data_IF_121708328426
#
_entry.id   IF_121708328426
#
_cell.length_a   1.000
_cell.length_b   1.000
_cell.length_c   1.000
_cell.angle_alpha   90.00
_cell.angle_beta   90.00
_cell.angle_gamma   90.00
#
_symmetry.space_group_name_H-M   'P 1'
#
loop_
_entity.id
_entity.type
_entity.pdbx_description
1 polymer ?
#
# COMPACT_ATOMS: atom_id res chain seq x y z
N UNK A 1 7.05 19.74 -19.48
CA UNK A 1 7.09 18.89 -18.43
C UNK A 1 6.24 17.29 -18.12
N UNK A 2 6.82 16.50 -18.34
CA UNK A 2 5.66 15.20 -17.54
C UNK A 2 4.90 14.97 -16.43
N UNK A 3 4.24 15.34 -16.53
CA UNK A 3 3.33 15.24 -15.06
C UNK A 3 3.60 13.59 -14.18
N UNK A 4 4.57 13.91 -13.51
CA UNK A 4 4.60 12.32 -12.52
C UNK A 4 3.04 12.36 -11.42
N UNK A 5 2.75 10.90 -11.92
CA UNK A 5 1.62 10.63 -10.93
C UNK A 5 2.13 10.10 -9.79
N UNK A 6 1.23 11.20 -8.89
CA UNK A 6 1.55 10.94 -7.56
C UNK A 6 0.24 9.39 -6.79
N UNK A 7 0.78 8.22 -6.37
CA UNK A 7 0.40 7.47 -5.21
C UNK A 7 0.41 7.23 -3.74
N UNK A 8 -0.85 6.44 -3.18
CA UNK A 8 -1.06 6.48 -1.99
C UNK A 8 -0.34 5.08 -1.80
N UNK A 9 0.70 4.94 -0.73
CA UNK A 9 0.75 3.43 -0.22
C UNK A 9 -0.27 3.02 0.48
N UNK A 10 -0.68 2.03 0.30
CA UNK A 10 -1.55 1.47 1.83
C UNK A 10 -1.78 0.99 2.88
N UNK A 11 -0.19 0.48 2.80
CA UNK A 11 0.35 0.07 4.26
C UNK A 11 0.46 1.29 5.01
N UNK A 12 1.51 2.27 5.03
CA UNK A 12 1.40 3.51 5.66
C UNK A 12 0.88 4.75 5.42
N UNK A 13 -0.01 4.94 4.04
CA UNK A 13 -0.77 6.00 3.76
C UNK A 13 0.03 7.30 3.54
N UNK A 14 1.02 6.92 3.14
CA UNK A 14 2.03 8.38 2.80
C UNK A 14 1.53 8.84 1.17
N UNK A 15 2.16 9.60 0.73
CA UNK A 15 1.69 10.24 -0.74
C UNK A 15 3.27 9.75 -1.36
N UNK A 16 3.53 9.23 -2.30
CA UNK A 16 4.77 9.18 -3.22
C UNK A 16 4.62 9.09 -4.66
N UNK A 17 6.09 9.21 -5.27
CA UNK A 17 5.70 9.17 -7.04
C UNK A 17 5.62 7.89 -7.39
N UNK A 18 5.16 7.72 -7.99
CA UNK A 18 4.42 6.17 -8.86
C UNK A 18 6.01 5.23 -8.64
N UNK A 19 7.16 5.73 -9.72
CA UNK A 19 8.46 5.10 -9.04
C UNK A 19 8.95 4.77 -8.17
N UNK A 20 8.26 5.22 -7.22
CA UNK A 20 8.62 5.05 -5.56
C UNK A 20 7.82 4.04 -5.15
N UNK A 21 7.54 3.45 -5.67
CA UNK A 21 5.99 2.75 -5.37
C UNK A 21 5.76 1.09 -5.90
N UNK A 22 6.09 0.05 -5.08
CA UNK A 22 5.76 -1.05 -5.69
C UNK A 22 4.35 -1.24 -5.76
N UNK A 23 3.79 -2.16 -6.98
CA UNK A 23 2.71 -2.51 -7.26
C UNK A 23 2.86 -3.89 -7.12
N UNK A 24 1.60 -3.90 -6.32
CA UNK A 24 1.11 -5.05 -5.97
C UNK A 24 -0.17 -5.33 -6.65
N UNK A 25 -0.31 -7.22 -6.80
CA UNK A 25 -0.95 -7.52 -7.70
C UNK A 25 -1.78 -8.69 -6.94
N UNK A 26 -3.35 -8.74 -7.03
CA UNK A 26 -4.23 -10.12 -6.63
C UNK A 26 -4.20 -11.28 -7.41
N UNK A 27 -3.56 -12.37 -7.21
CA UNK A 27 -3.79 -13.27 -8.30
C UNK A 27 -5.24 -13.80 -8.02
N UNK A 28 -6.17 -14.79 -9.10
CA UNK A 28 -7.17 -15.51 -8.51
C UNK A 28 -7.39 -16.23 -7.41
N UNK A 29 -6.30 -16.48 -7.42
CA UNK A 29 -5.60 -18.01 -5.92
C UNK A 29 -6.11 -17.09 -4.59
N UNK A 30 -6.27 -15.75 -4.58
CA UNK A 30 -6.60 -15.24 -3.75
C UNK A 30 -4.56 -14.21 -2.97
N UNK A 31 -3.55 -14.95 -3.55
CA UNK A 31 -2.03 -14.61 -3.21
C UNK A 31 -1.97 -13.16 -3.59
N UNK A 32 -1.20 -12.51 -3.01
CA UNK A 32 -1.04 -11.29 -3.20
C UNK A 32 0.89 -11.32 -3.50
N UNK A 33 0.96 -10.69 -4.66
CA UNK A 33 2.43 -10.52 -5.19
C UNK A 33 3.11 -9.39 -5.86
N UNK A 34 4.25 -9.22 -5.91
CA UNK A 34 4.96 -8.09 -6.83
C UNK A 34 4.86 -8.03 -8.27
N UNK A 35 3.76 -6.45 -8.78
CA UNK A 35 3.76 -6.67 -10.23
C UNK A 35 4.59 -5.37 -10.97
N UNK A 36 5.90 -5.87 -10.73
CA UNK A 36 7.07 -4.76 -11.36
C UNK A 36 6.59 -4.64 -12.74
N UNK A 37 6.42 -5.28 -13.87
CA UNK A 37 5.93 -5.19 -15.12
C UNK A 37 4.53 -3.93 -15.46
N UNK A 38 3.56 -3.83 -13.82
CA UNK A 38 1.93 -3.61 -14.37
C UNK A 38 0.96 -4.01 -15.07
N UNK A 39 1.40 -5.18 -15.92
CA UNK A 39 0.91 -5.60 -16.84
C UNK A 39 -0.31 -6.88 -16.42
N UNK A 40 0.01 -7.27 -14.93
CA UNK A 40 -1.67 -8.02 -14.33
C UNK A 40 -2.45 -7.06 -14.41
N UNK A 41 -3.81 -7.88 -14.91
CA UNK A 41 -5.00 -7.85 -15.44
C UNK A 41 -5.88 -7.08 -13.50
N UNK A 42 -6.09 -6.39 -13.42
CA UNK A 42 -7.42 -6.60 -11.75
C UNK A 42 -6.91 -5.20 -11.37
N UNK A 43 -7.11 -5.38 -10.56
CA UNK A 43 -7.18 -3.71 -9.15
C UNK A 43 -5.76 -4.66 -8.59
N UNK A 44 -5.06 -3.26 -8.66
CA UNK A 44 -4.03 -3.08 -8.06
C UNK A 44 -3.43 -2.27 -6.70
N UNK A 45 -2.64 -2.60 -5.84
CA UNK A 45 -2.42 -1.25 -5.23
C UNK A 45 -1.36 -1.28 -4.80
N UNK A 46 -0.34 -0.27 -3.82
CA UNK A 46 0.76 0.39 -4.22
C UNK A 46 1.20 0.22 -2.70
N UNK A 47 2.50 -0.03 -2.81
CA UNK A 47 3.31 -0.37 -0.93
C UNK A 47 4.41 0.33 -1.14
N UNK A 48 5.11 1.10 -0.09
CA UNK A 48 6.63 1.36 -0.20
C UNK A 48 7.18 0.47 -0.34
N UNK A 49 8.89 0.70 -0.42
CA UNK A 49 9.80 -0.53 -0.34
C UNK A 49 10.05 -0.22 1.03
N UNK A 50 9.31 -0.29 2.16
CA UNK A 50 9.96 0.48 3.70
C UNK A 50 9.41 -1.20 4.24
N UNK A 51 10.13 -1.59 5.33
CA UNK A 51 9.67 -2.70 6.17
C UNK A 51 8.14 -2.43 6.98
N UNK A 52 7.25 -3.72 6.99
CA UNK A 52 6.18 -3.70 7.34
C UNK A 52 5.09 -2.76 6.55
N UNK A 53 5.22 -2.20 5.34
CA UNK A 53 4.18 -1.33 4.46
C UNK A 53 3.57 -2.75 3.51
N UNK A 54 3.87 -4.06 3.12
CA UNK A 54 3.41 -5.30 2.95
C UNK A 54 2.62 -5.84 3.76
N UNK A 55 3.07 -6.08 4.92
CA UNK A 55 2.37 -6.98 5.98
C UNK A 55 1.09 -5.93 6.67
N UNK A 56 1.56 -4.92 7.20
CA UNK A 56 0.69 -3.75 7.98
C UNK A 56 -1.19 -3.81 6.90
N UNK A 57 -1.14 -3.13 5.75
CA UNK A 57 -2.17 -3.59 5.26
C UNK A 57 -2.95 -5.06 4.78
N UNK A 58 -2.37 -5.69 5.32
CA UNK A 58 -3.45 -7.29 5.29
C UNK A 58 -3.91 -7.22 6.63
N UNK A 59 -3.04 -6.73 7.83
CA UNK A 59 -3.25 -7.30 9.13
C UNK A 59 -4.53 -6.10 9.57
N UNK A 60 -4.50 -5.33 8.89
CA UNK A 60 -5.48 -4.27 9.00
C UNK A 60 -7.06 -3.77 8.41
N UNK A 61 -6.66 -4.90 7.06
CA UNK A 61 -8.13 -5.92 5.99
C UNK A 61 -7.88 -4.01 4.76
N UNK A 62 -6.64 -3.25 5.11
CA UNK A 62 -6.58 -2.70 3.75
C UNK A 62 -6.64 -3.30 2.81
N UNK A 63 -5.73 -4.28 2.51
CA UNK A 63 -5.27 -5.28 1.27
C UNK A 63 -6.89 -5.32 0.93
N UNK A 64 -7.45 -6.24 1.59
CA UNK A 64 -8.67 -6.56 1.25
C UNK A 64 -9.93 -5.55 0.63
N UNK A 65 -9.89 -4.10 1.32
CA UNK A 65 -10.60 -2.74 0.24
C UNK A 65 -10.03 -2.82 -0.71
N UNK A 66 -8.74 -2.83 -0.73
CA UNK A 66 -8.32 -2.05 -2.53
C UNK A 66 -7.71 -3.64 -3.23
N UNK A 67 -8.50 -4.37 -2.90
CA UNK A 67 -8.76 -5.93 -4.07
C UNK A 67 -10.64 -6.02 -3.74
N UNK A 68 -10.60 -5.61 -3.14
CA UNK A 68 -11.89 -5.84 -2.81
C UNK A 68 -12.18 -7.50 -2.80
N UNK A 69 -11.45 -8.65 -2.13
CA UNK A 69 -11.47 -9.51 -1.95
C UNK A 69 -11.00 -10.41 -0.83
N UNK A 70 -11.28 -11.39 -0.49
CA UNK A 70 -9.80 -11.86 0.81
C UNK A 70 -8.33 -12.06 0.04
N UNK A 71 -7.70 -11.99 1.09
CA UNK A 71 -6.16 -11.67 0.59
C UNK A 71 -5.26 -12.19 1.09
N UNK A 72 -4.23 -12.97 0.86
CA UNK A 72 -2.36 -13.74 1.28
C UNK A 72 -1.53 -13.00 1.06
N UNK A 73 -0.93 -13.23 1.67
CA UNK A 73 0.73 -12.35 1.49
C UNK A 73 1.19 -13.72 0.31
N UNK A 74 1.90 -13.52 -0.60
CA UNK A 74 3.06 -14.68 -1.36
C UNK A 74 4.10 -14.81 -0.01
N UNK A 75 4.27 -15.68 -0.14
CA UNK A 75 6.06 -16.49 0.18
C UNK A 75 7.24 -15.53 -0.56
N UNK A 76 7.76 -15.02 0.55
CA UNK A 76 8.75 -13.86 0.23
C UNK A 76 8.19 -12.58 -0.55
N UNK A 77 7.06 -11.91 -0.54
CA UNK A 77 6.53 -10.98 -1.05
C UNK A 77 7.37 -9.35 -0.45
N UNK A 78 7.60 -9.44 1.29
CA UNK A 78 8.15 -8.44 2.00
C UNK A 78 9.39 -8.51 1.47
N UNK A 79 10.49 -9.09 1.46
CA UNK A 79 12.12 -9.46 0.54
C UNK A 79 11.73 -8.57 -0.40
N UNK A 80 11.17 -8.99 -1.23
CA UNK A 80 10.78 -8.62 -2.85
C UNK A 80 10.50 -6.83 -2.71
N UNK A 81 9.05 -7.05 -1.72
CA UNK A 81 9.06 -5.24 -1.90
C UNK A 81 10.22 -4.45 -1.54
N UNK A 82 11.07 -5.18 -0.41
CA UNK A 82 12.34 -4.58 0.53
C UNK A 82 13.11 -4.25 -0.52
N UNK A 83 13.42 -5.36 -1.82
CA UNK A 83 14.50 -5.26 -2.43
C UNK A 83 14.28 -4.09 -4.04
N UNK A 84 13.06 -3.90 -3.79
CA UNK A 84 12.23 -2.71 -4.70
C UNK A 84 12.65 -1.52 -4.41
N UNK A 85 13.71 -1.36 -3.44
CA UNK A 85 13.60 -0.03 -2.57
C UNK A 85 14.70 0.93 -3.78
N UNK A 86 13.79 1.49 -4.39
CA UNK A 86 14.39 2.14 -5.15
C UNK A 86 15.09 3.69 -4.51
N UNK A 87 16.42 3.73 -4.41
CA UNK A 87 17.51 4.77 -3.51
C UNK A 87 16.98 6.04 -3.80
N UNK A 88 15.91 6.66 -2.91
CA UNK A 88 16.21 7.54 -2.57
C UNK A 88 15.35 8.41 -1.54
N UNK A 89 16.13 8.55 -0.53
CA UNK A 89 15.69 9.56 0.87
C UNK A 89 14.78 9.00 1.35
N UNK A 90 14.38 8.53 3.02
CA UNK A 90 13.84 8.37 3.96
C UNK A 90 13.36 9.80 4.09
N UNK A 91 11.58 9.32 3.71
CA UNK A 91 10.68 10.51 4.48
C UNK A 91 10.17 10.43 5.45
N UNK A 92 10.33 11.04 6.72
CA UNK A 92 10.50 10.35 8.06
C UNK A 92 9.25 9.93 8.43
N UNK A 93 8.88 9.72 9.43
CA UNK A 93 7.77 9.22 10.52
C UNK A 93 7.49 10.62 10.76
N UNK A 94 5.91 10.74 10.28
CA UNK A 94 5.11 11.95 10.38
C UNK A 94 3.97 10.75 11.15
N UNK A 95 3.96 10.15 12.58
CA UNK A 95 2.76 9.96 13.33
C UNK A 95 2.54 10.86 14.21
N UNK A 96 1.32 11.57 13.18
CA UNK A 96 0.28 12.54 13.30
C UNK A 96 -0.64 11.66 14.09
N UNK A 97 -1.36 11.95 15.29
CA UNK A 97 -2.04 10.86 16.14
C UNK A 97 -3.57 11.74 16.08
N UNK A 98 -4.67 10.94 15.10
CA UNK A 98 -6.00 10.82 14.86
C UNK A 98 -6.61 10.98 16.08
N UNK A 99 -6.99 11.94 16.59
CA UNK A 99 -7.74 12.21 17.57
C UNK A 99 -8.99 12.72 16.97
N UNK A 100 -10.25 12.32 16.44
CA UNK A 100 -11.66 12.70 16.27
C UNK A 100 -12.45 12.66 17.47
N UNK A 101 -12.01 13.62 17.98
CA UNK A 101 -13.46 13.51 18.95
C UNK A 101 -14.66 14.20 18.37
N UNK A 102 -15.34 13.73 17.88
CA UNK A 102 -16.89 13.79 17.49
C UNK A 102 -18.01 13.60 17.79
N UNK A 103 -18.29 13.95 19.19
CA UNK A 103 -19.39 13.76 19.99
C UNK A 103 -20.83 14.22 19.17
N UNK A 104 -21.51 13.40 18.53
CA UNK A 104 -23.29 13.52 17.86
C UNK A 104 -23.58 13.53 18.90
N UNK A 105 -24.13 14.95 19.51
CA UNK A 105 -25.10 15.25 20.11
C UNK A 105 -26.24 15.53 19.17
N UNK A 106 -27.54 14.23 19.56
CA UNK A 106 -28.59 14.48 19.16
C UNK A 106 -28.87 15.80 19.48
N UNK A 107 -30.36 16.37 18.56
CA UNK A 107 -31.15 17.37 18.44
C UNK A 107 -32.33 16.66 17.57
N UNK A 108 -33.50 16.19 18.37
CA UNK A 108 -34.86 16.32 18.42
C UNK A 108 -35.46 16.35 17.03
#
# INVERSE_FOLDING_TARGET
MKHVPIRTCVGCRQRRAKRELVRLARRPDGVVVVDAEGSRPGRGAYVCAEPGCAERPLKTGRLGRAFRATCRLGEGLESTVLAGRHSTAVAGHDTGPQEVRGTWQRRR
#
